data_IF_555622229925
#
_entry.id   IF_555622229925
#
_cell.length_a   1.000
_cell.length_b   1.000
_cell.length_c   1.000
_cell.angle_alpha   90.00
_cell.angle_beta   90.00
_cell.angle_gamma   90.00
#
_symmetry.space_group_name_H-M   'P 1'
#
loop_
_entity.id
_entity.type
_entity.pdbx_description
1 polymer ?
#
# COMPACT_ATOMS: atom_id res chain seq x y z
N UNK A 1 5.75 33.06 -15.06
CA UNK A 1 6.35 32.21 -15.45
C UNK A 1 6.84 32.15 -14.10
N UNK A 2 7.01 31.32 -13.09
CA UNK A 2 7.63 30.75 -12.06
C UNK A 2 8.85 29.94 -12.36
N UNK A 3 9.87 30.25 -12.30
CA UNK A 3 10.95 29.40 -12.26
C UNK A 3 11.02 28.56 -11.05
N UNK A 4 10.80 26.96 -11.48
CA UNK A 4 11.42 25.60 -10.42
C UNK A 4 12.30 26.15 -10.07
N UNK A 5 12.90 26.33 -8.88
CA UNK A 5 13.98 25.88 -8.18
C UNK A 5 14.06 24.69 -7.61
N UNK A 6 14.05 23.61 -8.81
CA UNK A 6 14.04 22.65 -7.44
C UNK A 6 16.08 22.02 -7.94
N UNK A 7 16.52 22.25 -7.19
CA UNK A 7 18.13 22.25 -6.60
C UNK A 7 17.65 20.48 -6.67
N UNK A 8 18.11 19.61 -7.07
CA UNK A 8 18.41 18.62 -6.79
C UNK A 8 19.72 18.06 -6.18
N UNK A 9 19.49 17.23 -5.50
CA UNK A 9 20.87 16.42 -4.92
C UNK A 9 21.01 15.14 -5.06
N UNK A 10 22.24 15.36 -5.57
CA UNK A 10 23.11 13.83 -6.51
C UNK A 10 23.50 13.10 -5.05
N UNK A 11 22.90 11.98 -4.81
CA UNK A 11 23.52 10.96 -3.61
C UNK A 11 24.85 9.94 -4.72
N UNK A 12 26.08 10.03 -4.41
CA UNK A 12 26.91 9.18 -5.34
C UNK A 12 27.74 8.42 -3.95
N UNK A 13 27.37 7.11 -4.53
CA UNK A 13 28.08 6.13 -3.64
C UNK A 13 29.31 5.61 -4.69
N UNK A 14 30.21 5.44 -3.77
CA UNK A 14 30.91 4.79 -4.45
C UNK A 14 31.45 3.62 -4.02
N UNK A 15 32.10 1.99 -4.65
CA UNK A 15 32.25 0.77 -4.24
C UNK A 15 33.54 0.77 -4.92
N UNK A 16 34.64 0.35 -3.88
CA UNK A 16 35.80 -0.63 -4.69
C UNK A 16 35.38 -1.61 -5.48
N UNK A 17 35.99 -2.34 -6.69
CA UNK A 17 35.46 -3.01 -7.74
C UNK A 17 36.80 -4.45 -7.01
N UNK A 18 36.24 -5.56 -6.86
CA UNK A 18 36.63 -6.44 -6.62
C UNK A 18 36.40 -7.92 -7.40
N UNK A 19 37.19 -8.99 -7.48
CA UNK A 19 36.76 -9.89 -8.46
C UNK A 19 35.43 -10.36 -8.38
N UNK A 20 34.89 -10.45 -7.04
CA UNK A 20 33.24 -10.66 -7.35
C UNK A 20 32.40 -10.09 -8.14
N UNK A 21 32.53 -8.00 -7.86
CA UNK A 21 32.70 -7.61 -8.04
C UNK A 21 32.10 -7.76 -9.54
N UNK A 22 33.28 -8.27 -10.26
CA UNK A 22 33.76 -8.50 -11.63
C UNK A 22 33.41 -10.01 -12.05
N UNK A 23 32.75 -10.47 -11.20
CA UNK A 23 32.18 -11.89 -12.03
C UNK A 23 30.48 -11.75 -12.16
N UNK A 24 30.10 -11.21 -11.29
CA UNK A 24 28.55 -10.80 -11.27
C UNK A 24 28.32 -9.95 -12.60
N UNK A 25 29.28 -8.96 -12.84
CA UNK A 25 29.05 -8.00 -13.84
C UNK A 25 29.02 -8.87 -14.60
N UNK A 26 29.99 -9.67 -15.16
CA UNK A 26 30.06 -10.52 -16.01
C UNK A 26 29.11 -11.83 -16.51
N UNK A 27 28.77 -12.25 -15.40
CA UNK A 27 27.69 -13.08 -15.36
C UNK A 27 26.04 -12.60 -16.29
N UNK A 28 25.89 -11.29 -15.78
CA UNK A 28 24.56 -10.75 -15.80
C UNK A 28 24.72 -9.16 -16.88
N UNK A 29 25.84 -9.41 -17.81
CA UNK A 29 26.28 -8.45 -18.80
C UNK A 29 25.85 -7.47 -18.22
N UNK A 30 26.18 -6.60 -17.39
CA UNK A 30 26.03 -5.34 -16.16
C UNK A 30 26.91 -4.90 -16.39
N UNK A 31 26.95 -3.65 -16.71
CA UNK A 31 28.07 -2.50 -16.90
C UNK A 31 27.84 -1.51 -15.52
N UNK A 32 29.29 -1.67 -14.57
CA UNK A 32 29.31 -1.15 -13.49
C UNK A 32 30.55 -0.37 -13.64
N UNK A 33 30.73 0.97 -12.55
CA UNK A 33 31.97 1.72 -13.02
C UNK A 33 32.05 2.19 -11.45
N UNK A 34 32.04 1.44 -10.47
CA UNK A 34 32.22 1.43 -9.00
C UNK A 34 31.28 2.71 -8.31
N UNK A 35 30.17 3.20 -9.36
CA UNK A 35 29.49 4.26 -8.85
C UNK A 35 28.19 4.30 -9.13
N UNK A 36 27.30 4.43 -7.94
CA UNK A 36 25.74 4.70 -8.11
C UNK A 36 25.53 6.02 -7.37
N UNK A 37 24.66 6.68 -8.76
CA UNK A 37 23.88 7.96 -8.58
C UNK A 37 22.67 8.02 -8.40
N UNK A 38 22.14 8.77 -7.62
CA UNK A 38 20.62 8.53 -7.17
C UNK A 38 20.51 10.05 -6.66
N UNK A 39 19.27 11.05 -7.36
CA UNK A 39 19.19 11.99 -7.51
C UNK A 39 18.32 12.27 -6.91
N UNK A 40 17.82 13.30 -5.75
CA UNK A 40 17.34 13.54 -5.01
C UNK A 40 15.76 14.91 -5.34
N UNK A 41 15.15 15.10 -5.92
CA UNK A 41 14.47 16.36 -6.01
C UNK A 41 14.30 17.22 -4.61
N UNK A 42 14.44 18.15 -4.71
CA UNK A 42 14.24 19.23 -3.36
C UNK A 42 12.82 19.76 -3.25
N UNK A 43 12.24 19.99 -2.42
CA UNK A 43 11.05 20.52 -2.01
C UNK A 43 11.04 21.67 -1.11
N UNK A 44 10.10 22.75 -1.10
CA UNK A 44 9.77 23.67 0.01
C UNK A 44 8.29 23.85 0.37
N UNK A 45 8.74 23.49 1.67
CA UNK A 45 6.95 23.70 2.63
C UNK A 45 7.19 24.93 3.32
N UNK A 46 6.24 25.70 2.95
CA UNK A 46 5.32 26.66 3.70
C UNK A 46 5.42 26.29 5.40
N UNK A 47 5.97 27.29 6.28
CA UNK A 47 6.38 26.30 7.64
C UNK A 47 4.96 26.74 8.31
N UNK A 48 4.56 26.19 9.32
CA UNK A 48 3.36 25.81 9.73
C UNK A 48 2.31 24.62 9.38
N UNK A 49 2.71 23.30 9.96
CA UNK A 49 2.12 22.05 9.46
C UNK A 49 2.31 21.11 10.70
N UNK A 50 1.08 20.89 11.02
CA UNK A 50 0.95 19.45 12.18
C UNK A 50 1.69 18.25 11.71
N UNK A 51 1.19 17.45 10.46
CA UNK A 51 1.78 16.41 9.68
C UNK A 51 2.27 16.30 8.39
N UNK A 52 3.32 16.04 8.76
CA UNK A 52 3.50 15.88 6.66
C UNK A 52 3.89 14.49 6.65
N UNK A 53 3.78 13.88 5.31
CA UNK A 53 4.26 12.70 5.16
C UNK A 53 4.81 12.64 3.52
N UNK A 54 6.01 11.73 3.63
CA UNK A 54 6.97 11.16 2.83
C UNK A 54 6.40 9.78 1.41
N UNK A 55 5.93 9.70 0.58
CA UNK A 55 5.65 8.62 0.20
C UNK A 55 6.53 8.24 -1.03
N UNK A 56 6.51 6.80 -1.54
CA UNK A 56 7.40 5.88 -2.17
C UNK A 56 7.77 5.00 -2.02
N UNK A 57 8.13 4.64 -3.21
CA UNK A 57 8.92 2.90 -3.09
C UNK A 57 9.99 2.84 -2.54
N UNK A 58 10.15 1.85 -2.12
CA UNK A 58 11.96 1.07 -1.30
C UNK A 58 13.23 2.03 -2.01
N UNK A 59 14.08 2.28 -1.45
CA UNK A 59 15.09 3.37 -2.14
C UNK A 59 14.75 4.46 -2.98
N UNK A 60 13.54 4.76 -3.14
CA UNK A 60 13.27 6.27 -4.02
C UNK A 60 14.10 7.76 -2.92
N UNK A 61 14.40 7.62 -1.51
CA UNK A 61 15.31 8.37 -1.44
C UNK A 61 14.43 8.84 0.05
N UNK A 62 13.34 8.31 0.57
CA UNK A 62 12.27 8.52 1.54
C UNK A 62 13.35 9.26 2.53
N UNK A 63 14.26 8.12 2.79
CA UNK A 63 15.15 8.40 4.39
C UNK A 63 15.78 9.76 4.21
N UNK A 64 16.29 9.78 3.05
CA UNK A 64 17.44 10.94 2.84
C UNK A 64 16.52 12.31 3.02
N UNK A 65 15.49 12.80 2.34
CA UNK A 65 14.51 13.66 2.14
C UNK A 65 14.00 13.83 3.64
N UNK A 66 13.94 12.79 4.85
CA UNK A 66 13.26 13.18 6.24
C UNK A 66 14.38 13.46 6.75
N UNK A 67 15.74 13.20 6.55
CA UNK A 67 16.73 14.16 7.31
C UNK A 67 16.79 15.18 7.11
N UNK A 68 16.59 16.08 6.33
CA UNK A 68 15.49 17.55 6.25
C UNK A 68 14.99 18.11 7.07
N UNK A 69 14.44 17.56 7.80
CA UNK A 69 12.95 17.42 8.60
C UNK A 69 13.88 17.47 10.39
N UNK A 70 15.22 16.29 10.55
CA UNK A 70 15.58 16.08 11.57
C UNK A 70 16.35 14.33 11.43
N UNK A 71 16.63 14.73 12.75
CA UNK A 71 16.88 13.10 12.81
C UNK A 71 16.31 12.13 13.81
N UNK A 72 15.49 10.90 13.56
CA UNK A 72 14.69 10.48 14.29
C UNK A 72 15.68 9.92 15.72
N UNK A 73 14.69 10.19 16.66
CA UNK A 73 15.11 10.15 17.74
C UNK A 73 14.88 8.20 17.98
N UNK A 74 16.09 7.64 19.12
CA UNK A 74 15.97 6.24 19.65
C UNK A 74 16.04 6.23 21.15
N UNK A 75 14.95 5.38 21.31
CA UNK A 75 14.56 5.62 23.02
C UNK A 75 15.07 4.21 23.22
N UNK A 76 16.21 4.66 24.16
CA UNK A 76 16.62 3.27 24.96
C UNK A 76 15.84 2.56 26.51
N UNK A 77 15.56 1.67 25.82
CA UNK A 77 14.57 1.33 26.94
C UNK A 77 15.36 0.50 27.85
N UNK A 78 14.94 0.99 29.74
CA UNK A 78 15.36 0.16 30.55
C UNK A 78 14.93 -1.48 30.36
N UNK A 79 15.91 -2.24 30.59
CA UNK A 79 15.01 -4.03 30.93
C UNK A 79 14.56 -4.18 31.95
N UNK A 80 14.82 -3.66 32.52
CA UNK A 80 14.50 -4.23 34.32
C UNK A 80 12.60 -3.51 34.74
N UNK A 81 12.48 -2.90 33.82
CA UNK A 81 11.24 -1.73 33.68
C UNK A 81 10.18 -1.85 32.61
N UNK A 82 8.77 -1.93 33.32
CA UNK A 82 7.61 -2.20 32.14
C UNK A 82 7.36 -0.81 31.57
N UNK A 83 7.04 -0.97 30.14
CA UNK A 83 7.38 0.47 29.05
C UNK A 83 6.24 1.32 29.55
N UNK A 84 5.53 1.06 30.07
CA UNK A 84 4.96 2.41 30.46
C UNK A 84 5.07 2.94 32.23
N UNK A 85 5.92 2.91 32.83
CA UNK A 85 6.99 3.13 34.09
C UNK A 85 8.25 3.87 33.37
N UNK A 86 8.34 4.10 32.01
CA UNK A 86 9.56 4.73 31.31
C UNK A 86 8.97 6.30 30.62
N UNK A 87 7.43 6.47 31.14
CA UNK A 87 7.38 7.78 31.09
C UNK A 87 7.52 9.12 31.60
N UNK A 88 6.92 10.16 32.04
CA UNK A 88 7.06 10.58 32.84
C UNK A 88 5.62 10.68 33.78
N UNK A 89 4.83 10.35 33.38
CA UNK A 89 3.82 9.88 34.22
C UNK A 89 2.41 8.75 33.97
N UNK A 90 1.91 8.18 34.82
CA UNK A 90 1.01 6.93 33.94
C UNK A 90 -0.05 7.99 33.40
N UNK A 91 -0.15 8.96 32.99
CA UNK A 91 -1.24 9.79 32.82
C UNK A 91 -0.89 10.03 30.85
N UNK A 92 0.68 10.21 31.47
CA UNK A 92 1.52 10.28 29.76
C UNK A 92 1.33 8.89 28.82
N UNK A 93 1.95 8.30 29.69
CA UNK A 93 2.34 6.71 29.25
C UNK A 93 1.19 6.23 28.21
N UNK A 94 -0.50 6.87 29.40
CA UNK A 94 -1.72 6.13 28.73
C UNK A 94 -2.02 6.73 27.48
N UNK A 95 -1.75 8.00 27.52
CA UNK A 95 -1.95 9.03 26.41
C UNK A 95 -1.30 8.62 25.13
N UNK A 96 -0.14 8.30 25.19
CA UNK A 96 0.87 8.05 24.24
C UNK A 96 1.00 6.87 23.37
N UNK A 97 0.85 5.77 24.89
CA UNK A 97 0.88 4.54 24.50
C UNK A 97 -0.91 4.18 23.33
N UNK A 98 -1.65 4.67 24.09
CA UNK A 98 -3.23 4.94 22.95
C UNK A 98 -2.57 5.57 22.12
N UNK A 99 -2.23 7.09 21.68
CA UNK A 99 -2.25 7.35 20.47
C UNK A 99 -1.12 7.06 19.33
N UNK A 100 -0.87 5.38 19.60
CA UNK A 100 -0.16 4.98 18.61
C UNK A 100 -1.25 3.48 18.28
N UNK A 101 -1.68 3.21 18.94
CA UNK A 101 -3.23 2.64 19.00
C UNK A 101 -2.67 1.01 19.74
N UNK A 102 -1.42 1.39 20.95
CA UNK A 102 -0.92 0.04 21.57
C UNK A 102 -2.34 0.02 22.62
N UNK A 103 -2.99 -0.50 22.69
CA UNK A 103 -4.79 -0.25 23.60
C UNK A 103 -4.04 -1.40 24.75
N UNK A 104 -3.28 -2.52 24.55
CA UNK A 104 -3.49 -3.32 25.73
C UNK A 104 -2.50 -3.07 26.98
N UNK A 105 -3.37 -2.84 27.92
CA UNK A 105 -2.85 -2.70 29.40
C UNK A 105 -2.11 -3.46 29.94
N UNK A 106 -2.25 -5.49 29.65
CA UNK A 106 -1.14 -6.43 29.73
C UNK A 106 0.26 -6.06 28.57
N UNK A 107 0.44 -5.17 27.77
CA UNK A 107 1.52 -4.98 27.36
C UNK A 107 1.92 -3.71 27.51
N UNK A 108 1.52 -2.72 28.05
CA UNK A 108 1.82 -1.99 29.19
C UNK A 108 2.70 -2.16 29.97
N UNK A 109 2.64 -3.48 30.90
CA UNK A 109 3.16 -3.41 31.75
C UNK A 109 4.17 -4.68 31.76
N UNK A 110 4.13 -4.51 30.55
CA UNK A 110 5.42 -5.47 30.18
C UNK A 110 7.09 -5.22 29.96
N UNK A 111 8.27 -5.77 29.94
CA UNK A 111 9.39 -5.19 29.53
C UNK A 111 9.64 -4.96 28.53
N UNK A 112 9.92 -4.18 27.42
CA UNK A 112 10.20 -3.67 26.54
C UNK A 112 10.52 -5.32 25.15
N UNK A 113 11.64 -5.77 25.95
CA UNK A 113 12.28 -7.33 25.17
C UNK A 113 11.25 -8.36 24.96
N UNK A 114 10.16 -8.15 25.76
CA UNK A 114 8.74 -9.37 26.38
C UNK A 114 7.11 -9.05 24.97
N UNK A 115 7.78 -7.77 24.42
CA UNK A 115 6.81 -7.09 23.44
C UNK A 115 7.20 -8.07 21.77
N UNK A 116 5.88 -8.18 21.10
CA UNK A 116 6.09 -8.63 19.89
C UNK A 116 6.59 -7.40 18.88
N UNK A 117 7.10 -8.02 17.76
CA UNK A 117 7.69 -6.88 16.92
C UNK A 117 6.67 -5.50 16.62
N UNK A 118 5.34 -5.88 16.78
CA UNK A 118 4.57 -4.39 16.00
C UNK A 118 3.76 -4.08 17.57
N UNK A 119 3.93 -4.77 18.76
CA UNK A 119 3.85 -3.94 19.95
C UNK A 119 5.11 -3.07 20.39
N UNK A 120 7.00 -3.40 20.18
CA UNK A 120 7.85 -2.81 20.25
C UNK A 120 7.95 -1.55 19.22
N UNK A 121 7.22 -1.63 17.74
CA UNK A 121 7.55 -0.53 16.71
C UNK A 121 6.55 0.15 17.51
N UNK A 122 5.35 0.15 17.81
CA UNK A 122 4.04 1.12 18.58
C UNK A 122 4.84 1.99 19.70
N UNK A 123 5.82 1.24 20.78
CA UNK A 123 5.94 1.46 21.88
C UNK A 123 7.36 2.65 21.25
N UNK A 124 8.39 2.63 20.64
CA UNK A 124 8.89 2.90 20.01
C UNK A 124 8.47 4.76 19.80
N UNK A 125 7.30 4.22 18.37
CA UNK A 125 6.76 5.22 18.00
C UNK A 125 5.87 6.24 18.80
N UNK A 126 5.64 5.58 19.87
CA UNK A 126 4.99 6.65 21.45
C UNK A 126 5.92 7.58 22.16
N UNK A 127 7.06 7.06 22.28
CA UNK A 127 8.02 7.90 22.77
C UNK A 127 8.41 8.65 21.74
N UNK A 128 8.61 8.56 20.64
CA UNK A 128 9.22 9.32 19.63
C UNK A 128 8.13 10.40 19.32
N UNK A 129 6.84 10.32 19.38
CA UNK A 129 6.04 11.32 19.21
C UNK A 129 5.59 12.47 19.47
N UNK A 130 6.25 13.28 19.18
CA UNK A 130 6.38 15.18 19.66
C UNK A 130 6.27 16.19 18.71
N UNK A 131 6.09 17.38 19.07
CA UNK A 131 6.83 18.28 17.93
C UNK A 131 8.32 18.31 17.13
N UNK A 132 8.07 18.32 15.75
CA UNK A 132 9.21 18.57 15.49
C UNK A 132 10.04 16.53 15.19
N UNK A 133 8.80 15.62 15.44
CA UNK A 133 9.42 14.38 15.51
C UNK A 133 9.59 13.86 14.24
N UNK A 134 10.82 12.97 13.55
CA UNK A 134 10.55 12.42 12.53
C UNK A 134 10.74 10.84 12.55
N UNK A 135 9.83 10.37 11.96
CA UNK A 135 9.44 9.11 11.53
C UNK A 135 9.72 8.10 10.01
N UNK A 136 11.02 7.56 10.32
CA UNK A 136 11.09 7.11 9.15
C UNK A 136 10.47 4.97 8.53
N UNK A 137 10.24 4.64 7.75
CA UNK A 137 9.33 3.36 7.93
C UNK A 137 8.04 3.27 8.65
N UNK A 138 7.04 4.06 8.62
CA UNK A 138 5.88 4.74 9.30
C UNK A 138 5.25 3.74 8.70
N UNK A 139 4.83 2.42 9.57
CA UNK A 139 4.06 1.92 9.57
C UNK A 139 4.59 0.44 8.63
N UNK A 140 5.69 0.18 8.38
CA UNK A 140 6.53 -1.00 7.84
C UNK A 140 6.14 -2.20 8.66
N UNK A 141 6.59 -2.31 9.53
CA UNK A 141 6.71 -3.19 10.18
C UNK A 141 5.37 -4.30 11.24
N UNK A 142 4.13 -3.66 10.97
CA UNK A 142 2.86 -4.21 11.20
C UNK A 142 1.56 -4.06 10.24
N UNK A 143 0.83 -5.03 10.55
CA UNK A 143 -0.21 -5.51 9.63
C UNK A 143 -1.17 -4.32 9.27
N UNK A 144 -1.90 -4.52 8.39
CA UNK A 144 -2.62 -3.12 7.27
C UNK A 144 -3.52 -3.07 8.71
N UNK A 145 -4.45 -3.83 9.46
CA UNK A 145 -5.50 -3.45 10.02
C UNK A 145 -4.99 -2.35 11.11
N UNK A 146 -3.86 -3.00 11.85
CA UNK A 146 -3.25 -2.27 12.85
C UNK A 146 -2.34 -0.85 12.21
N UNK A 147 -2.10 -0.91 11.15
CA UNK A 147 -1.60 0.20 10.28
C UNK A 147 -2.27 1.28 10.61
N UNK A 148 -3.76 0.82 10.09
CA UNK A 148 -4.92 1.87 9.83
C UNK A 148 -5.17 2.37 11.13
N UNK A 149 -5.54 1.54 12.00
CA UNK A 149 -5.60 1.96 13.94
C UNK A 149 -4.67 3.03 14.33
N UNK A 150 -3.25 2.67 14.11
CA UNK A 150 -2.33 3.11 14.18
C UNK A 150 -1.95 4.45 13.64
N UNK A 151 -2.16 4.67 12.66
CA UNK A 151 -2.32 5.96 11.58
C UNK A 151 -3.28 7.11 12.13
N UNK A 152 -4.52 6.55 11.99
CA UNK A 152 -6.02 7.42 12.56
C UNK A 152 -5.69 7.76 14.08
N UNK A 153 -4.61 6.76 15.07
CA UNK A 153 -5.38 7.11 16.23
C UNK A 153 -3.74 8.34 16.72
N UNK A 154 -2.95 8.17 15.76
CA UNK A 154 -1.49 9.60 15.68
C UNK A 154 -2.09 10.85 15.25
N UNK A 155 -2.87 10.45 13.93
CA UNK A 155 -3.55 11.82 13.31
C UNK A 155 -4.59 12.32 14.39
N UNK A 156 -5.04 11.70 15.11
CA UNK A 156 -6.14 12.56 16.13
C UNK A 156 -4.96 12.82 17.54
N UNK A 157 -4.35 12.24 17.56
CA UNK A 157 -3.80 12.67 19.43
C UNK A 157 -2.59 14.24 18.58
N UNK A 158 -1.90 13.80 17.35
CA UNK A 158 -1.15 15.05 16.82
C UNK A 158 -2.40 16.27 17.02
N UNK A 159 -3.38 16.37 16.38
CA UNK A 159 -4.30 17.53 16.19
C UNK A 159 -4.78 17.72 17.81
N UNK A 160 -5.56 17.04 18.47
CA UNK A 160 -5.94 17.09 20.17
C UNK A 160 -4.65 17.74 20.95
N UNK A 161 -3.05 17.50 20.61
CA UNK A 161 -2.48 18.31 21.50
C UNK A 161 -1.66 19.31 20.50
N UNK A 162 -2.36 19.59 19.49
CA UNK A 162 -1.27 20.86 18.21
C UNK A 162 0.58 20.52 17.67
N UNK A 163 0.47 19.22 17.44
CA UNK A 163 1.55 18.77 17.73
C UNK A 163 2.37 19.56 16.26
N UNK A 164 3.15 20.10 15.94
CA UNK A 164 3.30 20.89 14.87
C UNK A 164 5.46 20.25 14.70
N UNK A 165 5.08 20.42 12.85
CA UNK A 165 6.37 19.82 12.18
C UNK A 165 6.79 18.76 12.64
N UNK A 166 5.72 17.57 12.78
CA UNK A 166 5.88 16.22 12.48
C UNK A 166 6.00 15.62 10.99
N UNK A 167 6.69 14.76 10.94
CA UNK A 167 7.19 14.13 9.61
C UNK A 167 7.30 12.68 9.43
N UNK A 168 6.20 12.17 8.39
CA UNK A 168 6.78 10.54 8.42
C UNK A 168 7.02 10.19 7.11
N UNK A 169 7.64 9.02 7.03
CA UNK A 169 7.90 8.20 5.91
C UNK A 169 7.63 7.16 5.50
N UNK A 170 6.98 6.88 4.73
CA UNK A 170 6.18 5.32 4.53
C UNK A 170 6.94 4.91 2.79
N UNK A 171 6.56 3.82 2.50
CA UNK A 171 6.13 2.87 1.55
C UNK A 171 4.65 2.54 0.85
N UNK A 172 4.09 2.96 2.17
CA UNK A 172 2.81 2.97 2.10
C UNK A 172 1.75 3.60 1.69
N UNK A 173 1.06 3.80 0.59
CA UNK A 173 0.29 4.96 0.19
C UNK A 173 -1.16 5.40 0.74
N UNK A 174 -1.38 3.89 1.28
CA UNK A 174 -2.99 3.84 1.64
C UNK A 174 -2.80 4.06 3.17
N UNK A 175 -2.08 4.71 3.69
CA UNK A 175 -1.78 5.86 5.42
C UNK A 175 -1.89 7.21 4.62
N UNK A 176 -2.47 7.79 3.51
CA UNK A 176 -2.48 9.33 3.46
C UNK A 176 -3.99 9.33 3.91
N UNK A 177 -4.99 8.49 3.80
CA UNK A 177 -6.44 8.80 4.07
C UNK A 177 -6.34 8.26 5.75
N UNK A 178 -6.03 7.54 6.29
CA UNK A 178 -6.00 7.35 7.35
C UNK A 178 -4.74 8.55 8.87
N UNK A 179 -4.03 8.60 8.35
CA UNK A 179 -3.34 9.62 8.71
C UNK A 179 -3.67 10.95 8.75
N UNK A 180 -3.98 11.46 7.53
CA UNK A 180 -5.05 12.92 7.05
C UNK A 180 -3.81 13.90 6.96
N UNK A 181 -2.40 14.20 6.80
CA UNK A 181 -1.44 14.84 6.61
C UNK A 181 -1.72 15.86 6.27
N UNK A 182 -0.89 17.20 6.16
CA UNK A 182 -1.18 18.48 5.70
C UNK A 182 -0.51 18.86 4.11
N UNK A 183 0.42 18.21 4.09
CA UNK A 183 1.23 18.12 2.79
C UNK A 183 1.26 16.40 2.81
N UNK A 184 1.75 16.66 1.63
CA UNK A 184 2.25 14.98 1.27
C UNK A 184 2.89 15.12 0.06
N UNK A 185 4.75 14.52 0.04
CA UNK A 185 5.45 14.50 -1.18
C UNK A 185 5.37 12.92 -1.64
N UNK A 186 5.38 12.66 -2.95
CA UNK A 186 5.85 11.32 -3.39
C UNK A 186 6.77 11.65 -4.29
N UNK A 187 7.36 10.98 -4.04
CA UNK A 187 9.28 10.81 -4.40
C UNK A 187 9.00 10.10 -5.99
N UNK A 188 7.99 8.94 -6.15
CA UNK A 188 8.04 8.62 -7.74
C UNK A 188 7.68 9.57 -8.58
N UNK A 189 6.31 10.95 -8.21
CA UNK A 189 6.29 11.49 -9.10
C UNK A 189 6.72 12.72 -9.03
N UNK A 190 7.74 12.90 -7.87
CA UNK A 190 8.21 13.92 -7.50
C UNK A 190 6.82 15.24 -7.11
N UNK A 191 6.03 14.82 -7.08
CA UNK A 191 4.77 15.89 -6.51
C UNK A 191 4.66 15.84 -4.78
N UNK A 192 4.56 17.59 -4.71
CA UNK A 192 4.05 18.24 -3.25
C UNK A 192 2.69 18.43 -3.65
N UNK A 193 1.65 17.59 -2.71
CA UNK A 193 0.15 17.84 -2.42
C UNK A 193 0.09 18.15 -1.15
N UNK A 194 -0.81 19.56 -0.59
CA UNK A 194 -1.42 20.15 0.45
C UNK A 194 -3.25 19.35 0.71
N UNK A 195 -3.05 19.35 1.77
CA UNK A 195 -4.55 19.12 2.11
C UNK A 195 -5.51 20.34 1.70
N UNK A 196 -6.56 20.33 1.13
CA UNK A 196 -7.81 21.00 0.58
C UNK A 196 -7.05 21.45 -1.46
N UNK A 197 -5.84 21.11 -1.03
CA UNK A 197 -5.20 20.98 -2.84
C UNK A 197 -5.38 19.59 -3.27
N UNK A 198 -5.80 18.49 -2.54
CA UNK A 198 -5.31 16.98 -2.36
C UNK A 198 -6.53 17.10 -3.33
N UNK A 199 -7.05 17.32 -4.66
CA UNK A 199 -7.71 16.57 -5.54
C UNK A 199 -6.60 15.15 -5.62
N UNK A 200 -7.08 13.56 -4.92
CA UNK A 200 -6.13 12.81 -5.54
C UNK A 200 -5.48 12.86 -7.12
N UNK A 201 -4.43 13.08 -7.10
CA UNK A 201 -3.84 13.45 -8.64
C UNK A 201 -4.44 11.81 -9.46
N UNK A 202 -5.05 12.35 -10.16
CA UNK A 202 -5.64 11.57 -11.40
C UNK A 202 -4.28 10.25 -11.77
N UNK A 203 -4.26 9.07 -11.09
CA UNK A 203 -3.44 8.40 -11.89
C UNK A 203 -4.09 7.70 -13.04
N UNK A 204 -2.86 7.92 -14.25
CA UNK A 204 -3.28 7.73 -15.55
C UNK A 204 -2.90 6.60 -15.53
N UNK A 205 -3.21 5.19 -15.56
CA UNK A 205 -3.00 4.20 -16.03
C UNK A 205 -3.25 3.66 -17.75
N UNK A 206 -1.89 3.09 -17.90
CA UNK A 206 -2.09 2.53 -19.53
C UNK A 206 -2.44 1.06 -19.14
N UNK A 207 -3.79 0.20 -19.75
CA UNK A 207 -4.08 -0.99 -19.93
C UNK A 207 -3.48 -1.63 -21.34
N UNK A 208 -2.55 -2.72 -21.48
CA UNK A 208 -1.92 -3.23 -22.54
C UNK A 208 -2.11 -4.49 -22.96
N UNK A 209 -2.43 -5.02 -23.74
CA UNK A 209 -2.37 -6.25 -24.18
C UNK A 209 -0.81 -7.27 -23.61
N UNK A 210 -1.16 -8.07 -23.27
CA UNK A 210 0.47 -9.05 -23.29
C UNK A 210 0.02 -10.55 -23.60
N UNK A 211 1.16 -11.05 -23.32
CA UNK A 211 1.39 -12.60 -23.44
C UNK A 211 1.33 -12.98 -22.05
N UNK A 212 1.26 -14.60 -21.77
CA UNK A 212 1.03 -15.10 -20.60
C UNK A 212 2.35 -15.60 -19.82
N UNK A 213 3.54 -15.56 -20.21
CA UNK A 213 5.03 -15.11 -19.82
C UNK A 213 5.26 -13.77 -18.92
N UNK A 214 3.84 -13.03 -19.22
CA UNK A 214 4.35 -11.52 -18.07
C UNK A 214 3.24 -11.93 -17.02
N UNK A 215 3.30 -13.40 -16.53
CA UNK A 215 2.55 -13.61 -15.42
C UNK A 215 3.61 -13.93 -14.21
N UNK A 216 5.12 -14.61 -15.06
CA UNK A 216 6.14 -14.53 -14.14
C UNK A 216 6.55 -13.60 -13.24
N UNK A 217 5.98 -12.13 -13.44
CA UNK A 217 6.32 -11.16 -12.58
C UNK A 217 5.57 -10.72 -11.22
N UNK A 218 4.19 -11.39 -11.26
CA UNK A 218 3.20 -11.38 -10.82
C UNK A 218 3.15 -12.30 -9.89
N UNK A 219 3.42 -14.09 -10.24
CA UNK A 219 2.75 -15.12 -9.87
C UNK A 219 2.82 -14.97 -8.37
N UNK A 220 4.35 -14.49 -7.89
CA UNK A 220 4.76 -14.74 -6.54
C UNK A 220 4.07 -13.49 -5.17
N UNK A 221 3.39 -13.15 -6.16
CA UNK A 221 2.17 -11.83 -5.34
C UNK A 221 0.45 -12.06 -5.02
N UNK A 222 0.62 -13.44 -6.17
CA UNK A 222 -0.97 -13.91 -6.21
C UNK A 222 -1.35 -14.96 -4.84
N UNK A 223 -2.48 -14.63 -4.32
CA UNK A 223 -2.57 -15.20 -3.11
C UNK A 223 -3.34 -17.07 -2.98
N UNK A 224 -3.41 -17.28 -4.17
CA UNK A 224 -4.81 -18.63 -4.82
C UNK A 224 -3.32 -19.79 -4.99
N UNK A 225 -3.17 -19.17 -6.51
CA UNK A 225 -2.06 -20.27 -6.83
C UNK A 225 -1.04 -19.67 -8.01
N UNK A 226 -0.12 -20.18 -8.47
CA UNK A 226 1.12 -19.65 -9.11
C UNK A 226 0.41 -20.14 -10.69
N UNK A 227 -0.57 -20.88 -10.89
CA UNK A 227 -0.98 -21.52 -12.33
C UNK A 227 -1.93 -20.07 -13.06
N UNK A 228 -1.61 -19.97 -14.03
CA UNK A 228 -2.54 -19.29 -15.03
C UNK A 228 -2.99 -20.04 -16.13
N UNK A 229 -4.35 -19.76 -16.32
CA UNK A 229 -4.47 -20.58 -17.60
C UNK A 229 -4.53 -19.53 -18.60
N UNK A 230 -3.56 -20.29 -19.98
CA UNK A 230 -2.81 -20.18 -20.83
C UNK A 230 -3.76 -19.77 -22.06
N UNK A 231 -5.19 -19.82 -21.81
CA UNK A 231 -6.66 -19.84 -23.14
C UNK A 231 -6.61 -18.21 -22.75
N UNK A 232 -6.67 -17.96 -20.99
CA UNK A 232 -7.10 -16.47 -20.75
C UNK A 232 -6.43 -15.15 -21.87
N UNK A 233 -7.27 -14.13 -21.73
CA UNK A 233 -6.27 -13.31 -21.91
C UNK A 233 -5.49 -12.10 -21.23
N UNK A 234 -4.54 -11.79 -21.50
CA UNK A 234 -4.26 -10.75 -20.57
C UNK A 234 -3.29 -9.34 -20.85
N UNK A 235 -3.05 -8.48 -19.74
CA UNK A 235 -3.23 -7.45 -19.71
C UNK A 235 -2.22 -7.12 -18.53
N UNK A 236 -1.30 -6.28 -18.62
CA UNK A 236 -0.31 -4.92 -18.02
C UNK A 236 -0.90 -4.26 -17.79
N UNK A 237 -0.69 -3.07 -16.36
CA UNK A 237 -1.31 -2.22 -16.03
C UNK A 237 -0.22 -1.50 -15.18
N UNK A 238 -0.14 -0.37 -16.35
CA UNK A 238 1.38 0.55 -16.21
C UNK A 238 1.26 1.85 -15.91
N UNK A 239 2.18 2.28 -14.91
CA UNK A 239 1.85 3.95 -14.51
C UNK A 239 3.19 4.85 -14.99
N UNK A 240 2.96 5.34 -16.05
CA UNK A 240 3.98 5.85 -16.39
C UNK A 240 5.16 4.85 -17.40
N UNK A 241 6.31 4.78 -17.08
CA UNK A 241 7.05 3.44 -17.36
C UNK A 241 7.28 2.35 -16.12
N UNK A 242 6.27 2.43 -15.35
CA UNK A 242 6.35 0.75 -14.19
C UNK A 242 5.33 0.16 -14.62
N UNK A 243 5.27 -0.88 -15.08
CA UNK A 243 4.88 -2.15 -14.42
C UNK A 243 4.08 -2.43 -13.06
N UNK A 244 3.04 -2.10 -13.16
CA UNK A 244 2.20 -2.21 -11.32
C UNK A 244 1.61 -2.99 -11.28
N UNK A 245 0.75 -3.69 -12.04
CA UNK A 245 -0.22 -4.58 -12.25
C UNK A 245 -0.62 -5.34 -13.51
N UNK A 246 -1.16 -6.58 -13.51
CA UNK A 246 -1.57 -7.46 -14.50
C UNK A 246 -3.35 -8.17 -14.24
N UNK A 247 -3.88 -8.34 -15.31
CA UNK A 247 -4.97 -9.10 -15.08
C UNK A 247 -5.56 -9.80 -16.02
N UNK A 248 -6.30 -10.58 -16.25
CA UNK A 248 -6.42 -11.39 -17.00
C UNK A 248 -7.93 -12.25 -17.06
N UNK A 249 -8.69 -12.05 -18.25
CA UNK A 249 -9.94 -12.38 -18.56
C UNK A 249 -10.53 -13.79 -18.90
N UNK A 250 -11.35 -15.05 -19.07
CA UNK A 250 -11.24 -16.19 -19.49
C UNK A 250 -12.61 -16.37 -20.13
N UNK A 251 -12.65 -16.92 -21.47
CA UNK A 251 -14.20 -17.28 -21.76
C UNK A 251 -15.01 -18.13 -20.51
N UNK A 252 -16.19 -17.83 -20.87
CA UNK A 252 -16.95 -17.98 -19.83
C UNK A 252 -18.69 -18.57 -19.99
N UNK A 253 -18.14 -19.40 -20.39
CA UNK A 253 -19.55 -20.40 -21.53
C UNK A 253 -20.32 -21.10 -20.22
N UNK A 254 -21.78 -20.97 -20.57
CA UNK A 254 -22.02 -21.68 -19.40
C UNK A 254 -23.57 -22.43 -20.20
N UNK A 255 -24.53 -23.03 -19.78
CA UNK A 255 -25.56 -23.85 -20.33
C UNK A 255 -26.54 -22.36 -20.75
N UNK A 256 -27.01 -21.36 -19.53
CA UNK A 256 -27.79 -20.19 -19.72
C UNK A 256 -27.04 -18.79 -19.74
N UNK A 257 -25.44 -18.89 -20.63
CA UNK A 257 -25.15 -17.57 -20.43
C UNK A 257 -24.04 -17.69 -21.70
N UNK A 258 -24.82 -17.11 -22.84
CA UNK A 258 -23.74 -17.40 -24.31
C UNK A 258 -22.82 -16.00 -24.19
N UNK A 259 -21.87 -15.85 -25.05
CA UNK A 259 -21.07 -14.21 -25.27
C UNK A 259 -20.63 -14.12 -23.83
N UNK A 260 -20.26 -14.46 -23.15
CA UNK A 260 -19.78 -14.43 -21.83
C UNK A 260 -18.44 -14.10 -21.49
N UNK A 261 -17.60 -13.29 -20.60
CA UNK A 261 -16.21 -13.26 -20.05
C UNK A 261 -16.22 -13.09 -18.41
N UNK A 262 -15.02 -14.05 -17.97
CA UNK A 262 -15.12 -13.85 -16.27
C UNK A 262 -13.67 -13.17 -15.83
N UNK A 263 -13.14 -12.23 -15.56
CA UNK A 263 -12.48 -12.33 -14.32
C UNK A 263 -11.61 -13.85 -13.86
N UNK A 264 -10.04 -13.94 -14.20
CA UNK A 264 -9.51 -14.57 -13.99
C UNK A 264 -8.53 -14.23 -12.67
N UNK A 265 -7.57 -13.47 -13.13
CA UNK A 265 -6.75 -12.99 -12.13
C UNK A 265 -6.42 -11.68 -12.45
N UNK A 266 -6.14 -10.88 -10.93
CA UNK A 266 -5.78 -9.46 -10.92
C UNK A 266 -5.08 -9.90 -9.77
N UNK A 267 -3.71 -8.74 -10.71
CA UNK A 267 -2.49 -9.09 -9.10
C UNK A 267 -2.27 -7.58 -8.91
N UNK A 268 -1.90 -6.72 -8.71
CA UNK A 268 -1.33 -5.60 -8.28
C UNK A 268 0.03 -5.45 -7.54
N UNK A 269 1.17 -5.06 -8.01
CA UNK A 269 2.65 -5.04 -7.09
C UNK A 269 2.18 -4.45 -6.14
N UNK A 270 3.23 -5.44 -4.95
CA UNK A 270 3.13 -4.92 -3.48
C UNK A 270 2.85 -3.11 -3.60
N UNK A 271 3.93 -2.60 -3.51
CA UNK A 271 4.54 -0.92 -3.60
C UNK A 271 2.90 -0.38 -4.08
N UNK A 272 2.34 -0.71 -4.91
CA UNK A 272 1.40 -0.04 -5.62
C UNK A 272 -0.13 -0.48 -5.25
N UNK A 273 -0.11 -0.78 -4.04
CA UNK A 273 -1.68 -1.41 -3.19
C UNK A 273 -1.47 -0.62 -2.53
N UNK A 274 -3.35 -0.50 -2.63
CA UNK A 274 -3.87 0.82 -1.72
C UNK A 274 -4.01 1.92 -2.11
N UNK A 275 -3.69 2.23 -3.48
CA UNK A 275 -4.02 3.52 -4.58
C UNK A 275 -5.58 2.85 -5.01
N UNK A 276 -5.96 2.16 -5.38
CA UNK A 276 -7.29 1.67 -5.88
C UNK A 276 -7.14 1.44 -7.10
N UNK A 277 -5.72 0.91 -7.59
CA UNK A 277 -5.25 0.83 -8.83
C UNK A 277 -5.82 -0.93 -9.39
N UNK A 278 -6.31 -2.12 -8.63
CA UNK A 278 -6.93 -3.09 -9.13
C UNK A 278 -8.37 -2.88 -8.73
N UNK A 279 -9.19 -2.31 -8.10
CA UNK A 279 -10.40 -2.25 -8.71
C UNK A 279 -10.73 -1.35 -9.97
N UNK A 280 -10.14 -0.23 -10.14
CA UNK A 280 -10.28 0.38 -11.75
C UNK A 280 -9.34 -0.78 -12.99
N UNK A 281 -8.33 -1.11 -12.42
CA UNK A 281 -7.92 -2.25 -13.77
C UNK A 281 -9.34 -3.27 -13.67
N UNK A 282 -9.40 -3.64 -12.89
CA UNK A 282 -10.96 -5.21 -13.17
C UNK A 282 -12.17 -4.09 -13.74
N UNK A 283 -12.35 -2.82 -13.71
CA UNK A 283 -13.69 -2.04 -14.11
C UNK A 283 -13.13 -2.27 -15.83
N UNK A 284 -11.42 -1.21 -15.69
CA UNK A 284 -11.65 -0.81 -17.16
C UNK A 284 -11.04 -2.81 -17.94
N UNK A 285 -11.07 -3.68 -17.64
CA UNK A 285 -11.21 -4.51 -18.74
C UNK A 285 -12.65 -5.72 -18.52
N UNK A 286 -13.29 -4.86 -17.51
CA UNK A 286 -14.53 -5.55 -17.45
C UNK A 286 -15.48 -4.30 -18.89
N UNK A 287 -15.05 -3.40 -18.59
CA UNK A 287 -15.86 -1.95 -19.56
C UNK A 287 -15.25 -2.49 -21.44
N UNK A 288 -14.16 -2.84 -21.52
CA UNK A 288 -13.45 -3.04 -22.88
C UNK A 288 -14.22 -4.46 -23.55
N UNK A 289 -14.85 -5.87 -22.49
CA UNK A 289 -15.54 -6.69 -22.83
C UNK A 289 -16.82 -6.27 -23.32
N UNK A 290 -17.60 -5.27 -21.92
CA UNK A 290 -18.89 -5.16 -22.61
C UNK A 290 -19.38 -3.84 -23.78
N UNK A 291 -18.07 -3.40 -23.95
CA UNK A 291 -18.11 -2.28 -25.38
C UNK A 291 -18.10 -3.34 -26.26
N UNK A 292 -17.87 -4.30 -26.24
CA UNK A 292 -17.49 -5.66 -27.52
C UNK A 292 -18.74 -5.90 -27.17
N UNK A 293 -19.59 -5.83 -26.65
CA UNK A 293 -20.97 -6.76 -26.93
C UNK A 293 -21.28 -8.01 -25.47
N UNK A 294 -20.36 -8.30 -25.21
CA UNK A 294 -19.51 -9.21 -24.12
C UNK A 294 -20.21 -8.88 -22.92
N UNK A 295 -21.32 -10.22 -22.24
CA UNK A 295 -21.45 -9.78 -20.74
C UNK A 295 -20.14 -10.41 -19.98
N UNK A 296 -19.98 -9.19 -18.51
CA UNK A 296 -18.56 -9.94 -17.87
C UNK A 296 -19.10 -10.29 -16.47
N UNK A 297 -18.59 -11.06 -15.71
CA UNK A 297 -18.97 -11.27 -14.67
C UNK A 297 -17.50 -11.86 -14.01
N UNK A 298 -17.44 -11.07 -12.50
CA UNK A 298 -16.27 -11.62 -11.57
C UNK A 298 -16.58 -12.25 -10.32
N UNK A 299 -15.96 -13.30 -9.96
CA UNK A 299 -15.89 -13.85 -8.75
C UNK A 299 -14.77 -13.92 -7.80
N UNK A 300 -15.13 -13.25 -6.50
CA UNK A 300 -13.71 -13.32 -5.51
C UNK A 300 -13.84 -13.56 -4.31
N UNK A 301 -13.33 -13.93 -3.00
CA UNK A 301 -13.54 -13.44 -1.70
C UNK A 301 -12.61 -12.75 -1.08
N UNK A 302 -11.80 -11.88 -2.12
CA UNK A 302 -11.27 -10.61 -1.61
C UNK A 302 -12.50 -9.91 -0.72
N UNK A 303 -12.50 -9.17 0.10
CA UNK A 303 -13.66 -8.65 1.18
C UNK A 303 -13.80 -7.12 0.25
N UNK A 304 -12.72 -6.24 0.23
CA UNK A 304 -12.67 -5.38 0.27
C UNK A 304 -12.80 -4.87 -1.80
N UNK A 305 -12.56 -5.85 -2.69
CA UNK A 305 -12.92 -5.99 -3.92
C UNK A 305 -14.39 -6.41 -4.34
N UNK A 306 -14.89 -7.66 -2.97
CA UNK A 306 -16.30 -7.68 -2.94
C UNK A 306 -17.08 -6.35 -2.11
N UNK A 307 -16.78 -5.97 -1.58
CA UNK A 307 -17.58 -4.52 -1.21
C UNK A 307 -17.64 -3.57 -1.96
N UNK A 308 -16.59 -3.00 -2.31
CA UNK A 308 -16.62 -1.79 -3.63
C UNK A 308 -17.42 -2.49 -4.84
N UNK A 309 -17.60 -3.62 -5.20
CA UNK A 309 -18.54 -4.30 -6.59
C UNK A 309 -19.72 -4.01 -5.64
N UNK A 310 -20.67 -4.20 -4.06
CA UNK A 310 -21.44 -4.21 -4.20
C UNK A 310 -22.22 -2.40 -3.88
N UNK A 311 -21.01 -2.31 -3.65
CA UNK A 311 -21.45 -0.15 -3.92
C UNK A 311 -21.13 0.45 -5.05
N UNK A 312 -20.80 -0.11 -6.08
CA UNK A 312 -20.82 0.51 -7.30
C UNK A 312 -22.05 0.46 -8.21
N UNK A 313 -21.83 1.82 -8.74
CA UNK A 313 -22.95 1.31 -9.81
C UNK A 313 -22.94 0.74 -11.02
N UNK A 314 -21.54 0.36 -11.55
CA UNK A 314 -21.36 -0.55 -12.46
C UNK A 314 -21.18 -1.95 -12.05
N UNK A 315 -21.47 -2.20 -11.32
CA UNK A 315 -21.77 -3.71 -10.88
C UNK A 315 -22.60 -4.23 -10.40
N UNK A 316 -23.68 -5.59 -10.74
CA UNK A 316 -25.25 -5.65 -10.12
C UNK A 316 -24.90 -7.13 -9.73
N UNK A 317 -24.66 -7.73 -8.31
CA UNK A 317 -24.94 -8.82 -7.50
C UNK A 317 -25.51 -9.48 -8.54
N UNK A 318 -25.19 -10.89 -8.27
CA UNK A 318 -25.84 -12.51 -9.30
C UNK A 318 -26.49 -13.04 -7.76
N UNK A 319 -27.26 -14.18 -8.58
CA UNK A 319 -27.60 -14.93 -7.17
C UNK A 319 -27.00 -15.66 -6.39
N UNK A 320 -25.47 -15.70 -7.19
CA UNK A 320 -24.53 -16.11 -6.23
C UNK A 320 -23.51 -15.34 -5.44
N UNK A 321 -23.75 -14.01 -5.45
CA UNK A 321 -23.33 -13.39 -4.10
C UNK A 321 -23.48 -13.90 -2.93
N UNK A 322 -22.37 -13.47 -2.05
CA UNK A 322 -22.52 -13.44 -0.49
C UNK A 322 -22.77 -14.68 -0.01
N UNK A 323 -22.54 -15.89 -0.85
CA UNK A 323 -23.00 -17.57 -0.47
C UNK A 323 -21.58 -17.29 0.00
N UNK A 324 -22.01 -18.38 1.65
CA UNK A 324 -20.93 -18.83 2.39
C UNK A 324 -20.53 -20.51 1.81
N UNK A 325 -19.06 -20.47 1.67
CA UNK A 325 -18.11 -21.63 1.51
C UNK A 325 -18.13 -22.53 1.93
N UNK A 326 -18.96 -23.71 2.04
CA UNK A 326 -18.22 -24.99 3.14
C UNK A 326 -17.29 -25.42 2.14
N UNK A 327 -16.30 -25.13 2.67
CA UNK A 327 -14.81 -25.90 1.92
C UNK A 327 -14.45 -27.59 2.58
N UNK A 328 -15.47 -28.52 1.86
CA UNK A 328 -15.26 -29.98 2.23
C UNK A 328 -14.75 -30.69 1.68
N UNK A 329 -13.37 -30.09 1.99
CA UNK A 329 -12.14 -30.67 0.90
C UNK A 329 -10.78 -30.65 2.06
N UNK A 330 -10.11 -31.38 3.27
CA UNK A 330 -9.22 -31.76 3.62
C UNK A 330 -9.29 -32.49 4.93
N UNK A 331 -9.65 -33.25 5.20
CA UNK A 331 -9.47 -34.04 6.54
C UNK A 331 -8.62 -33.94 7.65
N UNK A 332 -7.54 -33.38 7.25
CA UNK A 332 -6.46 -33.21 8.41
C UNK A 332 -5.68 -31.75 9.24
N UNK A 333 -6.73 -30.96 8.91
CA UNK A 333 -5.89 -29.35 9.87
C UNK A 333 -7.20 -28.58 10.50
N UNK A 334 -7.69 -29.18 12.13
CA UNK A 334 -8.82 -28.73 12.73
C UNK A 334 -8.09 -27.27 12.63
N UNK A 335 -7.93 -26.42 11.81
CA UNK A 335 -8.43 -24.90 11.85
C UNK A 335 -9.50 -24.23 12.10
N UNK A 336 -9.95 -23.11 12.83
CA UNK A 336 -10.95 -22.53 13.16
C UNK A 336 -11.62 -21.97 11.99
N UNK A 337 -12.93 -22.89 11.52
CA UNK A 337 -13.07 -21.82 10.14
C UNK A 337 -13.69 -20.91 10.09
N UNK A 338 -12.83 -19.40 9.83
CA UNK A 338 -13.19 -18.48 9.08
C UNK A 338 -14.19 -18.51 7.96
N UNK A 339 -15.33 -18.16 8.59
CA UNK A 339 -16.71 -18.50 6.93
C UNK A 339 -16.04 -17.59 5.66
N UNK A 340 -15.65 -17.85 5.01
CA UNK A 340 -14.95 -16.85 3.43
C UNK A 340 -16.82 -16.96 2.79
N UNK A 341 -16.95 -15.81 2.42
CA UNK A 341 -18.02 -15.52 1.74
C UNK A 341 -17.50 -15.18 0.33
N UNK A 342 -18.18 -15.80 -0.78
CA UNK A 342 -17.84 -15.32 -2.47
C UNK A 342 -18.86 -14.49 -2.58
N UNK A 343 -17.87 -13.64 -3.40
CA UNK A 343 -18.61 -12.45 -3.72
C UNK A 343 -18.93 -12.65 -5.07
N UNK A 344 -20.15 -12.49 -6.56
CA UNK A 344 -20.12 -12.34 -7.64
C UNK A 344 -21.25 -11.81 -8.01
N UNK A 345 -20.47 -11.03 -8.75
CA UNK A 345 -21.02 -9.89 -9.52
C UNK A 345 -21.23 -9.85 -11.25
N UNK A 346 -21.82 -9.30 -11.92
CA UNK A 346 -22.17 -9.15 -13.48
C UNK A 346 -21.45 -7.56 -13.60
N UNK A 347 -20.48 -6.89 -14.52
CA UNK A 347 -20.65 -6.02 -14.97
C UNK A 347 -21.53 -5.11 -15.60
N UNK A 348 -22.09 -4.39 -15.60
CA UNK A 348 -23.39 -3.51 -16.57
C UNK A 348 -23.20 -2.15 -17.12
N UNK A 349 -21.79 -1.90 -16.46
CA UNK A 349 -21.09 -0.70 -17.76
C UNK A 349 -22.01 0.64 -16.84
N UNK A 350 -21.28 2.22 -17.63
CA UNK A 350 -21.51 3.47 -17.33
C UNK A 350 -23.30 3.75 -17.72
N UNK A 351 -23.54 3.23 -18.88
CA UNK A 351 -25.03 3.67 -19.18
C UNK A 351 -26.18 3.11 -18.57
N UNK A 352 -26.15 2.15 -17.81
CA UNK A 352 -26.92 1.38 -16.60
C UNK A 352 -26.96 2.66 -15.44
N UNK A 353 -26.20 3.45 -15.09
CA UNK A 353 -25.88 4.11 -13.50
C UNK A 353 -26.74 5.30 -13.81
N UNK A 354 -26.45 5.94 -14.71
CA UNK A 354 -27.54 7.35 -15.13
C UNK A 354 -29.13 6.81 -15.32
N UNK A 355 -29.84 5.75 -15.39
CA UNK A 355 -30.92 5.71 -15.67
C UNK A 355 -31.62 4.78 -14.23
N UNK A 356 -31.16 4.89 -12.95
CA UNK A 356 -31.99 4.87 -11.68
C UNK A 356 -31.12 5.50 -11.09
#
# INVERSE_FOLDING_TARGET
>A
MRKDNNVATTLRVSVAEDDITKEICRAFDYKFDGTTETKISHFDIKNDFGIGLIVGPSGSGKSTLLKKFGNESQHEWDSEKCIASQFESAEEAQKKLAAVGLNSIPAWLRPYHALSTGEKYRADLAMQLKSGAVVDEFTSVIDRQVAMSCANAVSRYAKQCGLKNVVFASCHYDIIDWLQPDWVYDTLTKNLSYRGAARRQQIELEVLPCGVESWSIFSNHHYLTEDINKSAMHWLCAWGSNVVGFASAIAYPSGTVKNAYRGHRTVILPDYQGLGIGVRLSDAIAEMHHQKGFRYFSKTAHPRMGEYRNNSPLWRPTSKNMIERNDSSSESVKWVSRKVFSYSHEYVGVSCALSS
#
